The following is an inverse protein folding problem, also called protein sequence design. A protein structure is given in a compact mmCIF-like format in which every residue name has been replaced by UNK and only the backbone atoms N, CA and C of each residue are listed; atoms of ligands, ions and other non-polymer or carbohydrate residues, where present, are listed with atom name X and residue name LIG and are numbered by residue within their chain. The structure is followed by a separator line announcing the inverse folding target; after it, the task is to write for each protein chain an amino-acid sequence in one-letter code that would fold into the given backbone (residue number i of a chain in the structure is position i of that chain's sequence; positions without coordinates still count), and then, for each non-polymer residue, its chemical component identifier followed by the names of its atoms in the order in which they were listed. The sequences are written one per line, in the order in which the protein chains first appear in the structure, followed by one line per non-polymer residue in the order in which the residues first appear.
data_IF_437251525440
#
_entry.id   IF_437251525440
#
_cell.length_a   1.000
_cell.length_b   1.000
_cell.length_c   1.000
_cell.angle_alpha   90.00
_cell.angle_beta   90.00
_cell.angle_gamma   90.00
#
_symmetry.space_group_name_H-M   'P 1'
#
loop_
_entity.id
_entity.type
_entity.pdbx_description
1 polymer ?
#
# COMPACT_ATOMS: atom_id res chain seq x y z
N UNK A 1 11.27 0.83 -9.91
CA UNK A 1 11.63 1.71 -9.21
C UNK A 1 12.07 2.38 -8.61
N UNK A 2 13.63 1.18 -8.40
CA UNK A 2 14.91 1.40 -7.51
C UNK A 2 15.39 2.90 -8.41
N UNK A 3 15.39 2.36 -9.76
CA UNK A 3 16.39 3.25 -10.55
C UNK A 3 15.78 4.53 -10.31
N UNK A 4 14.05 4.74 -10.69
CA UNK A 4 13.61 5.76 -10.47
C UNK A 4 14.14 6.67 -8.93
N UNK A 5 14.19 5.91 -8.01
CA UNK A 5 14.84 6.29 -6.37
C UNK A 5 16.44 6.88 -6.72
N UNK A 6 17.10 5.76 -7.52
CA UNK A 6 18.35 6.24 -7.62
C UNK A 6 18.48 7.48 -8.37
N UNK A 7 18.04 8.41 -9.62
CA UNK A 7 18.43 8.77 -10.06
C UNK A 7 18.18 10.20 -9.67
N UNK A 8 16.56 9.98 -8.39
CA UNK A 8 16.31 11.97 -7.43
C UNK A 8 17.17 11.54 -6.66
N UNK A 9 18.16 10.70 -5.91
CA UNK A 9 18.89 10.45 -5.02
C UNK A 9 20.63 11.33 -5.61
N UNK A 10 20.49 10.95 -7.03
CA UNK A 10 21.50 11.35 -7.23
C UNK A 10 21.71 12.80 -7.57
N UNK A 11 20.56 13.11 -7.84
CA UNK A 11 20.24 14.48 -8.07
C UNK A 11 20.51 15.49 -6.76
N UNK A 12 19.41 14.93 -5.59
CA UNK A 12 19.23 16.00 -4.21
C UNK A 12 20.38 16.16 -3.48
N UNK A 13 21.54 14.56 -3.32
CA UNK A 13 22.22 14.64 -2.41
C UNK A 13 23.52 15.39 -2.66
N UNK A 14 24.02 15.69 -3.57
CA UNK A 14 24.93 16.48 -3.38
C UNK A 14 24.22 18.36 -3.28
N UNK A 15 23.16 18.28 -3.13
CA UNK A 15 23.00 20.09 -2.73
C UNK A 15 21.77 19.83 -1.22
N UNK A 16 21.86 18.87 -0.61
CA UNK A 16 20.90 18.97 0.44
C UNK A 16 21.63 17.47 1.30
N UNK A 17 21.13 17.45 2.53
CA UNK A 17 21.35 16.93 3.66
C UNK A 17 20.22 15.42 3.22
N UNK A 18 21.07 14.00 2.39
CA UNK A 18 19.84 12.99 2.42
C UNK A 18 21.01 12.12 3.00
N UNK A 19 19.75 10.71 3.49
CA UNK A 19 19.92 10.16 4.47
C UNK A 19 19.24 8.63 4.20
N UNK A 20 19.08 7.71 4.76
CA UNK A 20 17.98 6.90 4.29
C UNK A 20 17.38 6.23 6.15
N UNK A 21 15.98 6.43 6.22
CA UNK A 21 15.65 5.85 7.01
C UNK A 21 14.54 4.74 7.25
N UNK A 22 14.94 3.57 8.32
CA UNK A 22 13.97 2.58 7.75
C UNK A 22 12.90 2.84 8.84
N UNK A 23 12.00 2.74 7.80
CA UNK A 23 10.22 3.37 8.24
C UNK A 23 9.59 1.63 8.09
N UNK A 24 10.21 0.75 8.05
CA UNK A 24 9.63 -0.55 6.93
C UNK A 24 8.39 -1.36 7.39
N UNK A 25 8.91 -1.64 8.81
CA UNK A 25 8.09 -1.88 9.84
C UNK A 25 6.96 -1.48 10.51
N UNK A 26 6.91 0.25 10.81
CA UNK A 26 6.55 1.21 10.97
C UNK A 26 5.13 1.06 9.56
N UNK A 27 5.66 1.24 8.32
CA UNK A 27 4.99 1.79 7.09
C UNK A 27 3.88 0.16 7.10
N UNK A 28 4.58 -0.59 7.50
CA UNK A 28 3.56 -2.63 7.42
C UNK A 28 2.45 -2.02 8.57
N UNK A 29 2.89 -1.61 9.72
CA UNK A 29 1.68 -1.62 10.83
C UNK A 29 0.50 -0.67 10.24
N UNK A 30 1.01 0.59 9.98
CA UNK A 30 0.28 1.74 9.22
C UNK A 30 -0.54 0.90 8.47
N UNK A 31 0.03 0.41 7.47
CA UNK A 31 -1.22 -0.24 5.99
C UNK A 31 -2.31 -1.31 6.77
N UNK A 32 -1.69 -2.45 7.47
CA UNK A 32 -2.91 -3.29 8.20
C UNK A 32 -3.60 -2.68 9.05
N UNK A 33 -3.02 -1.56 9.54
CA UNK A 33 -4.81 -0.80 10.11
C UNK A 33 -5.45 0.32 9.24
N UNK A 34 -4.90 0.91 8.25
CA UNK A 34 -5.67 1.67 7.34
C UNK A 34 -6.52 0.49 6.90
N UNK A 35 -5.92 -0.42 6.15
CA UNK A 35 -6.75 -1.38 5.08
C UNK A 35 -8.29 -2.21 5.96
N UNK A 36 -7.58 -2.42 7.32
CA UNK A 36 -9.12 -2.73 8.01
C UNK A 36 -9.95 -1.32 8.34
N UNK A 37 -10.11 -0.57 8.51
CA UNK A 37 -10.24 0.65 8.20
C UNK A 37 -11.10 1.03 7.54
N UNK A 38 -10.98 1.05 5.96
CA UNK A 38 -11.29 0.87 4.75
C UNK A 38 -12.21 -0.08 4.46
N UNK A 39 -12.64 -1.36 4.99
CA UNK A 39 -13.74 -2.19 4.85
C UNK A 39 -14.73 -2.44 6.72
N UNK A 40 -14.16 -1.19 7.27
CA UNK A 40 -15.10 -1.00 8.44
C UNK A 40 -16.44 -1.62 8.63
N UNK A 41 -17.14 -0.93 7.44
CA UNK A 41 -18.55 -1.56 7.25
C UNK A 41 -18.56 -2.53 7.09
N UNK A 42 -17.60 -3.31 6.53
CA UNK A 42 -18.14 -4.78 5.46
C UNK A 42 -18.00 -4.56 4.57
N UNK A 43 -18.25 -3.39 3.46
CA UNK A 43 -18.84 -3.05 2.45
C UNK A 43 -20.51 -3.05 2.42
N UNK A 44 -21.05 -3.10 3.46
CA UNK A 44 -22.52 -2.92 3.49
C UNK A 44 -23.39 -1.97 2.64
N UNK A 45 -22.56 -0.85 2.98
CA UNK A 45 -23.08 0.73 2.54
C UNK A 45 -22.90 1.16 0.30
N UNK A 46 -21.12 0.51 0.35
CA UNK A 46 -20.87 0.70 -0.98
C UNK A 46 -21.91 -0.53 -2.05
N UNK A 47 -22.27 -1.76 -1.60
CA UNK A 47 -23.22 -2.64 -1.95
C UNK A 47 -24.47 -1.95 -1.93
N UNK A 48 -24.92 -1.42 -1.50
CA UNK A 48 -26.14 -0.86 -0.90
C UNK A 48 -26.11 -0.02 -2.23
N UNK A 49 -25.28 0.77 -2.18
CA UNK A 49 -25.33 2.07 -3.27
C UNK A 49 -25.35 1.22 -4.74
N UNK A 50 -24.29 0.76 -4.94
CA UNK A 50 -24.44 -0.28 -6.26
C UNK A 50 -25.94 -0.73 -6.77
N UNK A 51 -26.13 -1.68 -6.05
CA UNK A 51 -27.65 -2.46 -5.88
C UNK A 51 -28.96 -1.46 -6.49
N UNK A 52 -28.52 -0.34 -6.09
CA UNK A 52 -29.41 0.73 -6.62
C UNK A 52 -29.39 1.58 -8.33
N UNK A 53 -28.54 1.43 -8.86
CA UNK A 53 -28.03 1.53 -9.96
C UNK A 53 -28.48 0.48 -11.29
N UNK A 54 -28.59 -1.10 -10.72
CA UNK A 54 -28.65 -2.09 -11.52
C UNK A 54 -27.70 -2.84 -12.06
N UNK A 55 -26.76 -2.00 -11.92
CA UNK A 55 -25.32 -2.51 -12.20
C UNK A 55 -24.64 -3.39 -11.47
N UNK A 56 -24.07 -4.73 -12.33
CA UNK A 56 -23.41 -5.65 -11.52
C UNK A 56 -22.22 -5.40 -10.67
N UNK A 57 -22.32 -5.99 -9.46
CA UNK A 57 -20.40 -5.38 -8.64
C UNK A 57 -19.34 -5.71 -9.51
N UNK A 58 -18.65 -5.11 -9.43
CA UNK A 58 -17.13 -4.74 -10.13
C UNK A 58 -16.26 -5.99 -9.71
N UNK A 59 -16.02 -6.86 -9.79
CA UNK A 59 -15.22 -8.31 -9.28
C UNK A 59 -13.81 -7.67 -8.59
N UNK A 60 -13.36 -6.23 -9.02
CA UNK A 60 -12.43 -5.99 -8.36
C UNK A 60 -12.30 -5.09 -7.36
N UNK A 61 -13.44 -4.69 -6.95
CA UNK A 61 -14.14 -3.27 -6.21
C UNK A 61 -14.73 -4.84 -5.17
N UNK A 62 -14.71 -5.71 -5.46
CA UNK A 62 -15.37 -6.47 -4.20
C UNK A 62 -14.44 -7.37 -3.01
N UNK A 63 -12.92 -7.24 -3.58
CA UNK A 63 -12.11 -7.68 -2.45
C UNK A 63 -12.38 -7.03 -0.81
N UNK A 64 -12.99 -6.10 -0.74
CA UNK A 64 -13.73 -5.81 0.62
C UNK A 64 -14.76 -7.05 0.92
N UNK A 65 -15.10 -8.55 0.46
CA UNK A 65 -15.88 -9.02 1.17
C UNK A 65 -14.86 -9.50 2.92
N UNK A 66 -15.16 -8.45 3.49
CA UNK A 66 -15.10 -9.38 5.05
C UNK A 66 -16.76 -9.65 5.15
N UNK A 67 -16.65 -10.81 5.88
CA UNK A 67 -18.16 -11.58 6.00
C UNK A 67 -18.63 -10.42 6.72
N UNK A 68 -18.09 -10.08 7.47
CA UNK A 68 -18.98 -9.12 8.89
C UNK A 68 -18.56 -7.70 9.11
N UNK A 69 -18.82 -6.91 9.30
CA UNK A 69 -18.98 -5.42 9.76
C UNK A 69 -17.73 -5.42 10.87
N UNK A 70 -16.51 -4.48 11.04
CA UNK A 70 -16.45 -4.14 12.25
C UNK A 70 -17.16 -3.75 13.39
N UNK A 71 -16.90 -4.19 14.83
CA UNK A 71 -17.34 -3.36 15.69
C UNK A 71 -17.03 -2.27 15.90
N UNK A 72 -17.96 -1.51 16.64
CA UNK A 72 -17.31 0.11 17.27
C UNK A 72 -16.50 0.18 17.87
N UNK A 73 -15.95 -0.86 18.98
CA UNK A 73 -15.03 -1.11 19.78
C UNK A 73 -13.49 -1.40 18.82
N UNK A 74 -13.85 -2.49 18.14
CA UNK A 74 -12.75 -2.24 16.98
C UNK A 74 -12.43 -1.70 16.08
N UNK A 75 -12.92 -0.37 15.47
CA UNK A 75 -13.16 0.67 15.15
C UNK A 75 -12.46 1.85 15.74
N UNK A 76 -13.26 1.88 16.97
CA UNK A 76 -12.54 2.60 18.73
C UNK A 76 -10.64 2.03 18.47
N UNK A 77 -10.34 1.15 18.32
CA UNK A 77 -8.99 0.48 18.91
C UNK A 77 -8.49 0.58 17.22
N UNK A 78 -8.68 0.32 16.47
CA UNK A 78 -8.10 0.93 14.93
C UNK A 78 -7.82 2.59 14.43
N UNK A 79 -8.55 3.27 14.99
CA UNK A 79 -8.35 4.71 14.93
C UNK A 79 -7.13 5.04 16.35
N UNK A 80 -7.34 4.52 17.07
CA UNK A 80 -6.49 4.77 18.35
C UNK A 80 -5.18 4.11 17.84
N UNK A 81 -4.65 3.03 17.05
CA UNK A 81 -3.60 2.79 16.73
C UNK A 81 -3.30 3.60 15.48
N UNK A 82 -3.92 4.42 14.86
CA UNK A 82 -3.48 5.05 13.61
C UNK A 82 -3.43 6.28 14.32
N UNK A 83 -4.09 6.76 15.01
CA UNK A 83 -3.39 8.43 15.76
C UNK A 83 -1.70 7.99 16.68
N UNK A 84 -1.38 6.40 17.26
CA UNK A 84 -0.10 6.46 17.60
C UNK A 84 0.52 6.26 16.75
N UNK A 85 0.40 5.40 15.56
CA UNK A 85 1.61 5.68 14.81
C UNK A 85 1.71 7.19 13.99
N UNK A 86 0.85 8.00 13.88
CA UNK A 86 0.98 9.27 13.17
C UNK A 86 1.83 10.13 14.36
N UNK A 87 1.69 9.89 15.73
CA UNK A 87 2.66 10.09 16.69
C UNK A 87 4.06 9.59 16.28
N UNK A 88 4.14 8.32 16.39
CA UNK A 88 5.38 7.84 16.58
C UNK A 88 6.37 8.23 15.18
N UNK A 89 5.62 8.43 13.86
CA UNK A 89 6.11 9.31 12.43
C UNK A 89 6.43 10.54 12.84
N UNK A 90 5.70 11.67 13.33
CA UNK A 90 5.99 12.48 13.34
C UNK A 90 7.33 12.47 14.51
N UNK A 91 7.41 11.96 15.69
CA UNK A 91 8.36 12.16 16.54
C UNK A 91 9.98 11.63 15.13
N UNK A 92 9.48 10.70 14.10
CA UNK A 92 11.21 10.16 13.73
C UNK A 92 11.16 11.47 12.79
N UNK A 93 10.15 12.39 12.10
CA UNK A 93 10.71 13.56 11.64
C UNK A 93 11.10 14.84 12.00
N UNK A 94 11.01 14.50 14.17
CA UNK A 94 11.46 15.71 14.64
C UNK A 94 12.79 15.17 14.85
N UNK A 95 13.14 13.62 15.19
CA UNK A 95 14.35 13.69 15.72
C UNK A 95 15.49 13.33 14.58
N UNK A 96 15.28 13.42 13.76
CA UNK A 96 15.87 13.46 12.27
C UNK A 96 15.65 15.10 11.56
N UNK A 97 15.43 15.74 12.57
CA UNK A 97 15.04 17.41 11.76
C UNK A 97 14.68 17.34 10.42
N UNK A 98 13.66 16.40 9.69
CA UNK A 98 13.44 15.74 8.07
C UNK A 98 12.66 17.18 7.96
N UNK A 99 12.55 17.65 6.84
CA UNK A 99 11.59 18.54 6.22
C UNK A 99 10.66 17.74 5.22
N UNK A 100 11.12 16.38 4.62
CA UNK A 100 10.50 15.75 3.27
C UNK A 100 11.17 13.99 3.18
N UNK A 101 10.08 13.52 2.88
CA UNK A 101 10.52 11.92 3.11
C UNK A 101 10.48 11.43 1.31
N UNK A 102 11.21 10.90 0.77
CA UNK A 102 11.50 11.06 -0.80
C UNK A 102 11.62 9.37 -0.60
N UNK A 103 10.42 8.87 -1.38
CA UNK A 103 9.79 7.56 -1.43
C UNK A 103 9.54 6.84 -2.78
N UNK A 104 9.63 5.56 -3.40
CA UNK A 104 8.54 4.90 -4.51
C UNK A 104 7.15 5.01 -4.34
N UNK A 105 6.21 5.72 -5.18
CA UNK A 105 5.13 5.84 -4.92
C UNK A 105 4.38 4.56 -5.22
N UNK A 106 4.63 3.00 -5.59
CA UNK A 106 4.21 2.32 -6.06
C UNK A 106 5.60 1.65 -6.21
N UNK A 107 4.94 -0.20 -6.02
CA UNK A 107 6.01 -1.17 -6.53
C UNK A 107 6.74 -1.16 -7.79
N UNK A 108 5.95 -1.01 -8.71
CA UNK A 108 6.00 -1.03 -9.93
C UNK A 108 5.32 -0.12 -10.83
N UNK A 109 6.10 -0.18 -12.59
CA UNK A 109 5.09 0.83 -13.26
C UNK A 109 3.52 0.76 -13.21
N UNK A 110 2.79 1.16 -14.26
CA UNK A 110 1.88 1.10 -14.48
C UNK A 110 1.43 -0.59 -14.71
N UNK A 111 0.24 -1.42 -14.27
CA UNK A 111 -0.25 -2.39 -14.42
C UNK A 111 -0.33 -2.39 -15.37
N UNK A 112 -0.32 -3.72 -16.20
CA UNK A 112 -1.90 -4.27 -17.63
C UNK A 112 -3.06 -4.40 -17.53
N UNK A 113 -3.87 -4.36 -17.96
CA UNK A 113 -5.65 -3.85 -17.15
C UNK A 113 -5.88 -5.22 -16.85
N UNK A 114 -6.04 -4.90 -15.35
CA UNK A 114 -7.16 -5.52 -14.30
C UNK A 114 -5.78 -6.75 -13.69
N UNK A 115 -4.99 -6.01 -13.33
CA UNK A 115 -3.37 -6.46 -13.02
C UNK A 115 -2.84 -5.74 -12.48
N UNK A 116 -3.74 -4.55 -11.55
CA UNK A 116 -3.34 -3.58 -10.66
C UNK A 116 -3.37 -4.71 -8.93
N UNK A 117 -2.66 -4.14 -7.79
CA UNK A 117 -2.51 -5.52 -7.16
C UNK A 117 -2.17 -4.37 -5.81
N UNK A 118 -1.83 -2.99 -5.39
CA UNK A 118 -2.01 -2.75 -4.14
C UNK A 118 -1.85 -1.26 -3.88
N UNK A 119 -2.36 -0.77 -2.96
CA UNK A 119 -2.29 0.97 -2.82
C UNK A 119 -1.37 0.99 -1.56
N UNK A 120 -0.38 0.10 -1.21
CA UNK A 120 -0.24 -0.11 0.12
C UNK A 120 0.68 1.46 0.59
N UNK A 121 1.70 1.41 -0.28
CA UNK A 121 2.67 2.35 -0.43
C UNK A 121 2.24 4.01 -0.05
N UNK A 122 1.15 4.05 -0.86
CA UNK A 122 0.28 5.75 -0.88
C UNK A 122 -0.87 5.35 0.56
N UNK A 123 -1.22 4.00 0.92
CA UNK A 123 -2.04 4.31 2.01
C UNK A 123 -1.72 4.58 3.05
N UNK A 124 -0.52 4.28 3.62
CA UNK A 124 -0.01 5.10 4.50
C UNK A 124 0.59 6.37 5.26
N UNK A 125 0.32 7.51 3.78
CA UNK A 125 0.25 8.23 3.96
C UNK A 125 -1.18 9.03 4.28
N UNK A 126 -2.59 8.09 3.53
CA UNK A 126 -3.68 8.35 3.89
C UNK A 126 -4.05 8.35 5.17
N UNK A 127 -3.39 7.15 5.67
CA UNK A 127 -3.50 7.11 7.26
C UNK A 127 -3.20 7.84 8.12
N UNK A 128 -1.70 8.25 8.03
CA UNK A 128 -1.62 9.36 8.60
C UNK A 128 -2.09 10.78 8.53
N UNK A 129 -2.15 11.17 6.88
CA UNK A 129 -2.71 12.52 7.25
C UNK A 129 -1.53 13.42 6.51
N UNK A 130 -0.71 12.65 5.72
CA UNK A 130 0.22 13.54 5.61
C UNK A 130 0.12 14.15 4.09
N UNK A 131 0.46 15.45 3.84
CA UNK A 131 0.36 15.62 2.15
C UNK A 131 1.57 14.96 2.08
N UNK A 132 1.32 14.72 0.58
CA UNK A 132 2.24 13.66 -0.27
C UNK A 132 1.86 13.87 -1.95
N UNK A 133 3.02 13.73 -2.51
CA UNK A 133 2.71 14.02 -4.17
C UNK A 133 3.97 13.32 -4.62
N UNK A 134 3.61 13.26 -6.26
CA UNK A 134 4.27 12.54 -6.90
C UNK A 134 4.70 13.45 -8.10
N UNK A 135 6.06 13.00 -8.22
CA UNK A 135 7.43 14.00 -9.29
C UNK A 135 7.43 12.67 -10.53
N UNK A 136 7.11 12.57 -11.51
CA UNK A 136 7.24 11.76 -12.43
C UNK A 136 9.54 11.96 -13.26
N UNK A 137 9.90 10.58 -13.14
CA UNK A 137 11.27 11.16 -12.89
C UNK A 137 12.24 10.53 -14.20
N UNK A 138 11.76 9.69 -14.49
CA UNK A 138 11.79 8.26 -15.79
C UNK A 138 10.59 7.71 -16.28
N UNK A 139 10.94 7.22 -17.51
CA UNK A 139 10.20 5.95 -18.13
C UNK A 139 10.64 4.92 -17.73
N UNK A 140 10.30 3.70 -17.56
CA UNK A 140 10.47 2.06 -17.61
C UNK A 140 11.47 1.68 -18.70
N UNK A 141 12.86 0.87 -18.93
CA UNK A 141 13.50 1.11 -19.60
C UNK A 141 13.86 -0.47 -19.62
N UNK A 142 13.22 -1.37 -20.31
CA UNK A 142 13.65 -2.78 -20.16
C UNK A 142 14.89 -3.28 -20.09
N UNK A 143 16.00 -3.00 -20.49
CA UNK A 143 17.59 -3.04 -20.61
C UNK A 143 17.88 -3.23 -18.75
N UNK A 144 17.74 -2.37 -18.47
CA UNK A 144 18.05 -1.40 -17.24
C UNK A 144 16.72 -2.04 -15.80
N UNK A 145 16.06 -2.21 -15.67
CA UNK A 145 14.71 -2.03 -15.64
C UNK A 145 14.06 -3.60 -15.27
N UNK A 146 15.44 -4.81 -15.11
CA UNK A 146 14.71 -5.84 -14.49
C UNK A 146 14.26 -6.28 -13.61
N UNK A 147 13.60 -7.53 -13.48
CA UNK A 147 12.34 -7.85 -12.52
C UNK A 147 13.66 -8.49 -11.39
N UNK A 148 13.37 -8.42 -10.42
CA UNK A 148 14.16 -9.41 -9.35
C UNK A 148 13.66 -10.63 -9.44
N UNK A 149 14.75 -11.71 -9.79
CA UNK A 149 14.72 -12.77 -9.92
C UNK A 149 13.76 -13.94 -8.67
N UNK A 150 14.12 -13.48 -7.69
CA UNK A 150 13.20 -14.06 -6.46
C UNK A 150 12.52 -11.90 -5.48
N UNK A 151 11.45 -12.42 -6.21
CA UNK A 151 11.02 -11.07 -5.23
C UNK A 151 10.62 -11.42 -3.67
N UNK A 152 11.00 -10.59 -3.02
CA UNK A 152 10.57 -11.01 -1.54
C UNK A 152 9.39 -10.98 -1.39
N UNK A 153 8.51 -12.31 -1.41
CA UNK A 153 7.10 -12.33 -1.54
C UNK A 153 7.34 -11.82 0.45
N UNK A 154 6.86 -10.80 0.27
CA UNK A 154 6.04 -10.37 2.00
C UNK A 154 5.10 -11.31 2.51
N UNK A 155 5.42 -12.83 3.14
CA UNK A 155 5.07 -13.77 3.03
C UNK A 155 3.78 -13.29 4.20
N UNK A 156 4.02 -12.08 4.86
CA UNK A 156 3.51 -11.22 6.49
C UNK A 156 2.34 -10.48 6.48
N UNK A 157 1.72 -10.07 5.24
CA UNK A 157 0.66 -9.29 5.32
C UNK A 157 -1.01 -10.58 5.49
N UNK A 158 -0.46 -11.33 6.31
CA UNK A 158 -1.31 -12.21 7.16
C UNK A 158 -2.22 -11.29 8.06
N UNK A 159 -2.96 -10.10 7.31
CA UNK A 159 -3.88 -9.33 7.82
C UNK A 159 -5.30 -10.38 7.20
N UNK A 160 -5.92 -10.72 8.76
CA UNK A 160 -7.19 -11.60 8.86
C UNK A 160 -7.74 -10.84 8.09
N UNK A 161 -8.58 -11.02 6.92
CA UNK A 161 -9.16 -10.27 6.11
C UNK A 161 -8.85 -9.01 5.11
N UNK A 162 -7.88 -9.36 4.51
CA UNK A 162 -6.88 -8.25 3.56
C UNK A 162 -7.93 -7.86 2.56
N UNK A 163 -8.66 -7.01 2.04
CA UNK A 163 -9.69 -6.53 1.13
C UNK A 163 -9.19 -6.65 -0.01
N UNK A 164 -8.03 -7.11 -0.65
CA UNK A 164 -7.58 -7.39 -1.64
C UNK A 164 -7.18 -8.99 -2.26
N UNK A 165 -7.61 -9.89 -1.19
CA UNK A 165 -7.05 -11.40 -1.28
C UNK A 165 -8.79 -12.19 -1.72
N UNK A 166 -9.63 -11.58 -1.58
CA UNK A 166 -10.37 -12.66 -1.22
C UNK A 166 -11.35 -13.24 -2.67
N UNK A 167 -11.40 -12.32 -3.77
CA UNK A 167 -11.97 -12.62 -5.02
C UNK A 167 -11.10 -12.80 -6.04
N UNK A 168 -9.51 -12.54 -6.13
CA UNK A 168 -8.52 -12.77 -7.10
C UNK A 168 -7.88 -14.01 -7.00
N UNK A 169 -9.23 -15.64 -7.79
CA UNK A 169 -7.88 -16.21 -8.02
C UNK A 169 -7.27 -16.39 -8.95
N UNK A 170 -6.99 -15.29 -9.64
CA UNK A 170 -5.54 -15.05 -10.37
C UNK A 170 -4.56 -14.81 -9.76
N UNK A 171 -4.68 -13.76 -8.84
CA UNK A 171 -3.43 -13.35 -7.95
C UNK A 171 -3.21 -14.73 -7.13
N UNK A 172 -3.94 -15.23 -6.26
CA UNK A 172 -3.76 -16.66 -5.93
C UNK A 172 -2.88 -17.65 -6.72
N UNK A 173 -3.32 -17.75 -7.82
CA UNK A 173 -3.08 -18.86 -8.94
C UNK A 173 -1.91 -18.08 -9.17
N UNK A 174 -1.24 -16.81 -9.25
CA UNK A 174 0.02 -16.29 -9.61
C UNK A 174 0.68 -16.17 -8.36
N UNK A 175 0.70 -16.17 -7.88
CA UNK A 175 1.28 -16.01 -6.60
C UNK A 175 1.57 -17.65 -5.96
N UNK A 176 0.98 -18.56 -6.25
CA UNK A 176 1.25 -20.36 -6.53
C UNK A 176 1.95 -20.47 -7.39
N UNK A 177 1.75 -20.09 -8.78
CA UNK A 177 2.21 -20.48 -9.89
C UNK A 177 4.14 -19.98 -10.16
N UNK A 178 4.38 -18.92 -9.08
CA UNK A 178 5.54 -18.58 -8.98
C UNK A 178 6.26 -19.39 -7.85
N UNK A 179 5.60 -20.52 -7.19
CA UNK A 179 6.14 -21.40 -5.86
C UNK A 179 6.34 -22.85 -6.64
N UNK A 180 5.56 -23.09 -7.87
CA UNK A 180 5.54 -24.73 -8.26
C UNK A 180 6.41 -24.87 -9.32
N UNK A 181 7.69 -23.89 -9.96
CA UNK A 181 8.48 -23.71 -10.98
C UNK A 181 9.86 -23.01 -10.70
N UNK A 182 10.11 -23.63 -9.84
CA UNK A 182 12.22 -23.68 -9.83
C UNK A 182 12.70 -24.44 -8.73
#
# INVERSE_FOLDING_TARGET
MKRGLDIVWNAIAPQHEAFEVDVGDLHRKITETVFRLYVSDGGRYYRSEIAKSGEPMIPRTCGTVISEPLSADEIIELECKAACYADQYLRIFRSYQMDALITAPSPNPAAPHSRYSTSSLAAVYNCLGYPAGIIPVAKVDLTKDQPTPSPRIIQDLRVKGYPYDFFDGYIKKELTRSYCKL
#
